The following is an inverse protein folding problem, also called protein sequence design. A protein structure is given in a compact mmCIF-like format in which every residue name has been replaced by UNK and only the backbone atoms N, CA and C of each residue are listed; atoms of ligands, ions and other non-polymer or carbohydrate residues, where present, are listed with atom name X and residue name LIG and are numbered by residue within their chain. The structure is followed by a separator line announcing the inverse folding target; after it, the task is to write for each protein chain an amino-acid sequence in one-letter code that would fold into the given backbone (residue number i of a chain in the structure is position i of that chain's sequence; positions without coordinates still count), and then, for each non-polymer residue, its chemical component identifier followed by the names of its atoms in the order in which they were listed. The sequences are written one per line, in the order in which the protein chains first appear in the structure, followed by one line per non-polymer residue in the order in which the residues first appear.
data_IF_719880186899
#
_entry.id   IF_719880186899
#
_cell.length_a   1.000
_cell.length_b   1.000
_cell.length_c   1.000
_cell.angle_alpha   90.00
_cell.angle_beta   90.00
_cell.angle_gamma   90.00
#
_symmetry.space_group_name_H-M   'P 1'
#
loop_
_entity.id
_entity.type
_entity.pdbx_description
1 polymer ?
#
# COMPACT_ATOMS: atom_id res chain seq x y z
N UNK A 1 6.46 5.27 22.33
CA UNK A 1 5.31 6.00 21.57
C UNK A 1 5.46 6.65 20.32
N UNK A 2 4.86 8.31 19.83
CA UNK A 2 5.24 8.95 18.41
C UNK A 2 6.04 8.35 17.81
N UNK A 3 7.44 8.27 18.51
CA UNK A 3 8.84 7.89 17.82
C UNK A 3 8.86 6.32 17.47
N UNK A 4 8.42 5.64 18.26
CA UNK A 4 8.42 4.09 17.90
C UNK A 4 7.33 3.99 17.35
N UNK A 5 6.15 4.23 16.87
CA UNK A 5 5.05 4.05 15.99
C UNK A 5 5.66 4.48 14.97
N UNK A 6 6.27 5.51 14.40
CA UNK A 6 6.42 5.71 13.22
C UNK A 6 7.40 4.57 12.69
N UNK A 7 8.38 4.33 13.66
CA UNK A 7 9.75 3.33 13.33
C UNK A 7 9.16 2.16 13.03
N UNK A 8 8.33 1.37 13.61
CA UNK A 8 7.51 0.36 14.07
C UNK A 8 6.69 0.64 11.74
N UNK A 9 6.28 1.64 11.96
CA UNK A 9 5.22 2.16 10.40
C UNK A 9 6.39 1.91 9.47
N UNK A 10 7.51 2.39 9.25
CA UNK A 10 8.73 2.51 8.38
C UNK A 10 9.11 1.24 8.32
N UNK A 11 9.41 0.32 9.17
CA UNK A 11 9.88 -0.68 9.12
C UNK A 11 8.74 -1.93 8.10
N UNK A 12 7.74 -2.13 8.34
CA UNK A 12 6.31 -2.66 7.29
C UNK A 12 6.15 -1.85 5.94
N UNK A 13 6.43 -0.50 5.65
CA UNK A 13 6.93 -0.09 4.54
C UNK A 13 7.96 -0.67 3.89
N UNK A 14 9.21 -0.71 4.55
CA UNK A 14 10.24 -1.00 3.92
C UNK A 14 9.97 -2.35 3.43
N UNK A 15 9.37 -3.45 4.70
CA UNK A 15 9.17 -4.62 4.14
C UNK A 15 8.45 -5.07 3.09
N UNK A 16 7.53 -4.01 3.27
CA UNK A 16 5.78 -4.57 1.82
C UNK A 16 7.04 -4.20 0.79
N UNK A 17 7.92 -3.06 0.19
CA UNK A 17 8.81 -2.50 -0.67
C UNK A 17 9.26 -3.11 -1.30
N UNK A 18 10.60 -4.15 -0.23
CA UNK A 18 11.36 -5.24 -0.28
C UNK A 18 9.86 -6.35 -0.77
N UNK A 19 9.34 -6.63 -0.95
CA UNK A 19 8.28 -7.67 -1.07
C UNK A 19 8.57 -7.38 -2.53
N UNK A 20 7.47 -6.50 -2.61
CA UNK A 20 7.12 -5.75 -3.93
C UNK A 20 8.47 -5.74 -4.88
N UNK A 21 9.53 -5.42 -4.59
CA UNK A 21 10.68 -5.14 -5.42
C UNK A 21 11.66 -6.55 -6.38
N UNK A 22 11.18 -7.49 -5.23
CA UNK A 22 11.38 -9.18 -5.45
C UNK A 22 10.37 -9.71 -6.05
N UNK A 23 8.87 -9.04 -6.36
CA UNK A 23 7.93 -9.97 -6.94
C UNK A 23 7.99 -9.99 -8.61
N UNK A 24 7.96 -10.86 -8.97
CA UNK A 24 7.70 -11.13 -10.50
C UNK A 24 6.44 -11.86 -11.14
N UNK A 25 5.78 -12.68 -10.42
CA UNK A 25 4.52 -13.64 -10.61
C UNK A 25 3.77 -13.58 -8.98
N UNK A 26 2.90 -14.01 -9.28
CA UNK A 26 1.71 -14.17 -7.95
C UNK A 26 1.61 -16.04 -7.44
N UNK A 27 2.16 -16.29 -6.30
CA UNK A 27 2.25 -17.47 -5.99
C UNK A 27 1.41 -18.07 -4.80
N UNK A 28 0.86 -19.50 -4.50
CA UNK A 28 0.50 -19.08 -2.99
C UNK A 28 1.02 -18.67 -1.87
N UNK A 29 2.64 -18.76 -1.77
CA UNK A 29 3.67 -18.09 -0.84
C UNK A 29 3.75 -16.27 -1.12
N UNK A 30 3.55 -16.25 -1.82
CA UNK A 30 3.82 -14.63 -2.21
C UNK A 30 2.55 -13.70 -2.04
N UNK A 31 0.98 -14.87 -1.93
CA UNK A 31 -0.15 -13.88 -1.89
C UNK A 31 -0.50 -14.44 -0.20
N UNK A 32 0.31 -15.14 0.35
CA UNK A 32 0.28 -15.04 1.98
C UNK A 32 0.67 -13.87 2.26
N UNK A 33 2.36 -13.58 1.77
CA UNK A 33 3.24 -12.68 2.71
C UNK A 33 2.62 -11.37 2.02
N UNK A 34 1.70 -11.02 1.00
CA UNK A 34 0.99 -9.85 0.45
C UNK A 34 0.32 -9.53 1.25
N UNK A 35 -0.98 -10.90 1.74
CA UNK A 35 -1.56 -10.68 3.13
C UNK A 35 -1.10 -9.86 4.21
N UNK A 36 -0.34 -10.87 4.59
CA UNK A 36 0.76 -10.51 6.24
C UNK A 36 0.95 -9.07 6.33
N UNK A 37 1.70 -8.55 4.83
CA UNK A 37 2.40 -7.31 5.01
C UNK A 37 1.38 -6.27 4.79
N UNK A 38 0.24 -6.42 3.85
CA UNK A 38 -1.05 -5.54 3.31
C UNK A 38 -1.82 -4.79 5.28
N UNK A 39 -1.93 -6.39 5.82
CA UNK A 39 -2.63 -6.16 6.93
C UNK A 39 -1.50 -5.38 8.56
N UNK A 40 -0.41 -5.44 8.28
CA UNK A 40 0.16 -4.98 8.90
C UNK A 40 1.33 -3.56 8.76
N UNK A 41 0.61 -3.19 7.45
CA UNK A 41 0.87 -1.91 7.57
C UNK A 41 -0.69 -1.31 7.53
N UNK A 42 -1.50 -1.60 6.96
CA UNK A 42 -2.81 -1.24 7.59
C UNK A 42 -3.11 -0.73 9.14
N UNK A 43 -2.73 -1.68 9.98
CA UNK A 43 -2.81 -1.36 11.54
C UNK A 43 -1.70 -0.49 11.86
N UNK A 44 -0.78 -0.17 11.27
CA UNK A 44 0.04 0.66 11.61
C UNK A 44 -0.15 1.87 11.18
N UNK A 45 -0.29 2.12 9.85
CA UNK A 45 -1.11 3.34 9.47
C UNK A 45 -1.94 4.12 10.40
N UNK A 46 -2.81 3.38 11.28
CA UNK A 46 -3.63 3.88 12.33
C UNK A 46 -3.14 4.45 13.48
N UNK A 47 -1.66 4.00 13.74
CA UNK A 47 -1.23 4.46 14.95
C UNK A 47 -0.58 5.86 14.36
N UNK A 48 -0.36 6.20 12.98
CA UNK A 48 0.19 7.12 12.89
C UNK A 48 0.42 8.59 13.54
N UNK A 49 1.22 9.15 14.03
CA UNK A 49 0.47 10.87 14.83
C UNK A 49 0.20 11.96 13.33
N UNK A 50 -0.90 12.23 13.86
CA UNK A 50 -0.91 13.94 13.02
C UNK A 50 0.49 14.37 13.37
N UNK A 51 0.63 15.53 12.06
CA UNK A 51 1.85 15.75 11.82
C UNK A 51 1.77 17.35 11.02
N UNK A 52 1.84 18.21 11.07
CA UNK A 52 1.99 19.34 10.10
C UNK A 52 3.41 19.25 9.15
N UNK A 53 3.46 19.05 7.92
CA UNK A 53 4.70 19.35 7.22
C UNK A 53 5.39 20.86 7.51
N UNK A 54 6.64 20.57 7.40
CA UNK A 54 7.46 21.88 7.83
C UNK A 54 7.31 22.65 6.22
N UNK A 55 7.48 21.57 5.06
CA UNK A 55 7.34 22.22 3.80
C UNK A 55 6.26 21.34 3.26
N UNK A 56 5.61 22.54 2.27
CA UNK A 56 4.11 21.92 1.74
C UNK A 56 4.90 21.82 0.07
N UNK A 57 6.08 21.90 -0.27
CA UNK A 57 6.43 21.76 -1.61
C UNK A 57 6.46 20.10 -1.78
N UNK A 58 5.65 19.50 -2.29
CA UNK A 58 5.39 18.41 -2.98
C UNK A 58 7.06 17.60 -3.72
N UNK A 59 7.87 17.11 -2.83
CA UNK A 59 8.91 16.41 -3.76
C UNK A 59 8.15 15.39 -4.95
N UNK A 60 8.66 15.95 -6.18
CA UNK A 60 8.42 15.07 -7.00
C UNK A 60 9.43 13.81 -7.39
N UNK A 61 9.31 12.30 -6.71
CA UNK A 61 10.40 11.73 -7.04
C UNK A 61 10.13 10.56 -8.04
N UNK A 62 10.58 10.71 -9.04
CA UNK A 62 10.10 9.49 -10.30
C UNK A 62 10.73 8.03 -9.17
N UNK A 63 9.66 6.98 -9.68
CA UNK A 63 9.67 6.15 -8.43
C UNK A 63 9.52 4.88 -10.19
N UNK A 64 10.51 4.10 -10.11
CA UNK A 64 10.64 2.99 -11.27
C UNK A 64 9.52 2.37 -9.99
N UNK A 65 8.53 1.59 -11.00
CA UNK A 65 7.50 0.15 -10.67
C UNK A 65 8.37 -0.98 -11.32
N UNK A 66 7.94 -2.11 -10.33
CA UNK A 66 7.92 -3.45 -10.32
C UNK A 66 7.22 -3.86 -11.64
N UNK A 67 8.06 -4.87 -12.13
CA UNK A 67 6.73 -5.50 -13.37
C UNK A 67 6.36 -6.69 -12.45
N UNK A 68 5.26 -6.82 -12.46
CA UNK A 68 4.49 -7.92 -11.75
C UNK A 68 3.66 -8.66 -12.39
N UNK A 69 3.35 -10.06 -12.70
CA UNK A 69 2.42 -10.99 -13.31
C UNK A 69 1.37 -11.23 -12.51
N UNK A 70 0.18 -10.78 -12.30
CA UNK A 70 -0.85 -11.22 -11.79
C UNK A 70 -1.57 -12.44 -12.31
N UNK A 71 -1.50 -12.25 -13.88
CA UNK A 71 -1.88 -13.27 -14.90
C UNK A 71 -3.68 -13.24 -14.48
N UNK A 72 -4.05 -14.28 -14.04
CA UNK A 72 -5.90 -14.37 -14.37
C UNK A 72 -6.69 -13.74 -13.13
N UNK A 73 -5.66 -13.22 -12.46
CA UNK A 73 -6.37 -12.72 -11.10
C UNK A 73 -5.93 -10.88 -11.50
N UNK A 74 -5.66 -10.66 -12.78
CA UNK A 74 -4.91 -9.13 -12.79
C UNK A 74 -6.28 -8.09 -12.15
N UNK A 75 -7.31 -8.39 -12.62
CA UNK A 75 -8.65 -7.56 -12.65
C UNK A 75 -9.76 -8.28 -11.72
N UNK A 76 -10.50 -7.45 -11.29
CA UNK A 76 -11.66 -8.05 -10.23
C UNK A 76 -12.80 -6.90 -10.01
N UNK A 77 -14.22 -7.58 -9.45
CA UNK A 77 -15.01 -6.78 -9.29
C UNK A 77 -14.94 -6.11 -8.20
N UNK A 78 -14.91 -4.68 -8.07
CA UNK A 78 -15.15 -3.88 -7.18
C UNK A 78 -15.93 -2.87 -7.13
N UNK A 79 -16.66 -2.21 -5.82
CA UNK A 79 -17.36 -1.62 -5.58
C UNK A 79 -16.92 -0.54 -4.99
N UNK A 80 -17.11 0.47 -5.52
CA UNK A 80 -16.83 1.93 -5.44
C UNK A 80 -17.38 2.73 -5.02
N UNK A 81 -18.64 2.96 -4.58
CA UNK A 81 -19.66 2.88 -3.15
C UNK A 81 -19.99 2.53 -2.53
N UNK A 82 -19.83 2.02 -1.42
CA UNK A 82 -20.14 0.90 -0.86
C UNK A 82 -21.68 0.73 -0.08
N UNK A 83 -22.03 2.43 -0.14
CA UNK A 83 -23.91 2.42 0.32
C UNK A 83 -24.56 3.13 -1.45
N UNK A 84 -24.11 2.73 -2.51
CA UNK A 84 -24.81 3.04 -3.45
C UNK A 84 -24.96 1.38 -4.14
N UNK A 85 -25.98 1.56 -4.95
CA UNK A 85 -26.35 -0.22 -5.50
C UNK A 85 -26.24 0.04 -6.51
N UNK A 86 -25.21 0.52 -7.46
CA UNK A 86 -24.50 0.58 -8.90
C UNK A 86 -23.95 -0.59 -9.45
N UNK A 87 -24.33 -0.83 -10.63
CA UNK A 87 -22.83 -2.08 -10.98
C UNK A 87 -21.61 -1.95 -10.86
N UNK A 88 -21.12 -3.21 -10.09
CA UNK A 88 -19.47 -2.84 -9.86
C UNK A 88 -18.35 -2.42 -10.87
N UNK A 89 -17.44 -1.84 -10.78
CA UNK A 89 -16.19 -1.19 -11.18
C UNK A 89 -15.09 -2.82 -11.12
N UNK A 90 -14.26 -2.40 -12.34
CA UNK A 90 -13.51 -3.06 -12.33
C UNK A 90 -11.84 -2.55 -11.95
N UNK A 91 -11.43 -3.27 -10.47
CA UNK A 91 -10.82 -3.10 -10.23
C UNK A 91 -9.29 -3.61 -11.04
N UNK A 92 -8.02 -3.43 -10.41
CA UNK A 92 -6.80 -3.87 -11.26
C UNK A 92 -5.78 -4.07 -10.05
N UNK A 93 -5.09 -5.18 -9.76
CA UNK A 93 -4.65 -6.35 -8.52
C UNK A 93 -2.87 -5.41 -8.96
N UNK A 94 -2.42 -5.17 -9.63
CA UNK A 94 -1.16 -4.84 -10.03
C UNK A 94 -1.39 -3.18 -9.76
N UNK A 95 -2.20 -2.48 -10.85
CA UNK A 95 -2.96 -1.05 -9.91
C UNK A 95 -2.85 -0.87 -8.55
N UNK A 96 -3.27 -1.52 -7.48
CA UNK A 96 -3.52 -1.68 -5.93
C UNK A 96 -2.33 -1.71 -5.52
N UNK A 97 -1.65 -2.78 -5.97
CA UNK A 97 0.10 -3.03 -5.17
C UNK A 97 0.65 -2.21 -5.65
N UNK A 98 0.83 -1.58 -7.14
CA UNK A 98 1.66 -0.48 -7.27
C UNK A 98 1.71 0.72 -6.76
N UNK A 99 0.39 1.17 -6.46
CA UNK A 99 -0.19 2.52 -6.12
C UNK A 99 0.37 2.38 -4.63
N UNK A 100 -0.28 1.25 -3.55
CA UNK A 100 0.52 1.59 -2.32
C UNK A 100 1.88 0.98 -2.23
N UNK A 101 2.89 0.70 -3.48
CA UNK A 101 4.32 0.38 -3.42
C UNK A 101 4.61 2.35 -3.17
N UNK A 102 4.02 2.62 -4.05
CA UNK A 102 4.64 4.25 -4.61
C UNK A 102 4.47 5.08 -3.60
N UNK A 103 3.07 5.38 -2.85
CA UNK A 103 2.76 6.20 -2.08
C UNK A 103 4.41 5.96 -0.54
N UNK A 104 4.31 4.70 -0.85
CA UNK A 104 5.21 3.87 0.54
C UNK A 104 6.75 4.87 0.32
N UNK A 105 7.02 3.94 -0.86
CA UNK A 105 8.21 4.59 -1.16
C UNK A 105 8.59 6.05 -0.79
N UNK A 106 7.56 6.90 -1.76
CA UNK A 106 7.90 8.31 -1.95
C UNK A 106 8.05 8.81 -0.18
N UNK A 107 7.31 8.28 0.57
CA UNK A 107 7.44 8.95 1.93
C UNK A 107 8.89 8.17 2.47
N UNK A 108 9.20 7.00 2.15
CA UNK A 108 10.73 6.45 2.46
C UNK A 108 11.22 7.41 1.98
N UNK A 109 11.64 7.63 0.62
CA UNK A 109 12.44 8.67 -0.09
C UNK A 109 12.50 10.02 1.09
N UNK A 110 11.18 10.54 0.98
CA UNK A 110 11.58 11.82 2.72
C UNK A 110 11.78 12.02 4.22
N UNK A 111 11.15 10.23 4.63
CA UNK A 111 12.32 10.14 5.87
C UNK A 111 14.13 9.53 5.46
N UNK A 112 14.28 9.11 4.23
CA UNK A 112 15.68 8.80 4.33
C UNK A 112 16.69 10.35 4.11
N UNK A 113 15.47 11.29 3.90
CA UNK A 113 16.24 12.51 3.14
C UNK A 113 15.96 13.84 4.43
N UNK A 114 15.80 13.07 5.81
CA UNK A 114 15.46 13.77 7.26
C UNK A 114 14.69 14.58 7.38
N UNK A 115 13.65 14.76 6.00
CA UNK A 115 12.43 15.69 5.69
C UNK A 115 11.21 14.31 7.13
N UNK A 116 11.18 14.03 7.67
CA UNK A 116 10.85 13.24 8.79
C UNK A 116 9.15 13.45 9.00
N UNK A 117 8.43 14.77 8.99
CA UNK A 117 7.34 15.46 8.83
C UNK A 117 6.31 15.30 8.04
N UNK A 118 7.40 15.50 6.80
CA UNK A 118 6.63 15.39 5.42
C UNK A 118 6.20 13.90 5.32
N UNK A 119 7.37 13.03 5.82
CA UNK A 119 7.26 11.46 5.76
C UNK A 119 6.12 10.83 6.54
N UNK A 120 5.72 11.27 7.82
CA UNK A 120 4.69 11.09 8.23
C UNK A 120 3.10 11.47 7.35
N UNK A 121 3.60 12.79 7.16
CA UNK A 121 2.22 13.82 6.94
C UNK A 121 1.55 12.62 5.78
N UNK A 122 2.80 12.70 4.72
CA UNK A 122 2.82 12.35 3.25
C UNK A 122 1.79 10.81 3.51
N UNK A 123 2.77 9.73 4.63
CA UNK A 123 1.76 8.45 4.52
C UNK A 123 0.68 8.39 4.96
N UNK A 124 0.54 9.09 5.97
CA UNK A 124 -1.00 9.11 6.55
C UNK A 124 -1.92 10.25 5.99
N UNK A 125 -2.12 11.10 5.16
CA UNK A 125 -2.64 11.81 4.22
C UNK A 125 -3.03 10.64 3.05
N UNK A 126 -2.35 10.31 2.34
CA UNK A 126 -2.07 8.96 1.19
C UNK A 126 -2.85 7.81 1.58
N UNK A 127 -2.86 7.39 2.96
CA UNK A 127 -3.82 6.32 3.95
C UNK A 127 -4.96 6.89 3.55
N UNK A 128 -5.23 7.95 3.79
CA UNK A 128 -6.78 8.61 4.38
C UNK A 128 -7.20 8.49 3.12
N UNK A 129 -6.83 8.99 1.93
CA UNK A 129 -7.09 9.44 0.57
C UNK A 129 -6.94 8.04 -0.76
N UNK A 130 -6.41 7.52 -0.54
CA UNK A 130 -5.91 6.69 -1.58
C UNK A 130 -4.91 5.44 -0.88
N UNK A 131 -4.00 5.12 -0.60
CA UNK A 131 -3.47 3.99 -0.29
C UNK A 131 -4.16 2.89 0.01
N UNK A 132 -4.57 3.56 1.38
CA UNK A 132 -5.99 2.92 2.20
C UNK A 132 -6.92 2.17 2.23
N UNK A 133 -7.37 2.71 1.24
CA UNK A 133 -8.49 1.59 0.17
C UNK A 133 -8.18 0.66 -0.83
N UNK A 134 -7.02 1.31 -1.87
CA UNK A 134 -6.51 0.15 -2.23
C UNK A 134 -5.98 -0.95 -1.21
N UNK A 135 -5.59 -0.52 -0.58
CA UNK A 135 -5.13 -2.42 0.56
C UNK A 135 -6.49 -2.83 0.83
N UNK A 136 -7.75 -2.79 1.55
CA UNK A 136 -8.39 -3.26 1.77
C UNK A 136 -9.18 -3.42 0.54
N UNK A 137 -8.90 -2.96 -0.52
CA UNK A 137 -9.75 -3.74 -2.17
C UNK A 137 -8.68 -4.93 -2.47
N UNK A 138 -7.16 -4.95 -2.15
CA UNK A 138 -6.30 -5.65 -2.37
C UNK A 138 -6.07 -6.68 -1.63
N UNK A 139 -6.83 -6.64 0.00
CA UNK A 139 -7.03 -7.86 0.68
C UNK A 139 -8.19 -8.97 0.65
N UNK A 140 -9.45 -7.80 0.21
CA UNK A 140 -10.03 -8.65 -0.68
C UNK A 140 -10.38 -9.68 -1.65
N UNK A 141 -9.38 -8.91 -2.74
CA UNK A 141 -9.11 -9.38 -3.94
C UNK A 141 -8.29 -11.02 -3.84
N UNK A 142 -6.90 -10.82 -3.18
CA UNK A 142 -5.71 -12.13 -2.81
C UNK A 142 -6.53 -12.65 -1.98
N UNK A 143 -7.55 -12.68 -0.90
CA UNK A 143 -8.25 -13.57 0.43
C UNK A 143 -8.72 -14.20 -0.57
N UNK A 144 -9.42 -13.98 -2.23
CA UNK A 144 -10.15 -14.67 -2.96
C UNK A 144 -9.33 -15.66 -3.47
N UNK A 145 -7.88 -15.07 -4.12
CA UNK A 145 -7.26 -16.04 -4.94
C UNK A 145 -6.49 -17.30 -4.11
N UNK A 146 -6.23 -17.12 -2.80
CA UNK A 146 -6.06 -17.71 -1.85
C UNK A 146 -6.81 -18.88 -1.86
N UNK A 147 -8.21 -18.96 -2.03
CA UNK A 147 -9.23 -19.99 -1.44
C UNK A 147 -9.55 -20.81 -2.67
N UNK A 148 -8.97 -20.00 -4.16
CA UNK A 148 -9.14 -20.52 -5.72
C UNK A 148 -7.55 -21.61 -5.55
N UNK A 149 -6.84 -21.11 -4.82
CA UNK A 149 -5.48 -22.13 -5.06
C UNK A 149 -5.44 -23.55 -3.99
N UNK A 150 -6.19 -23.55 -3.14
CA UNK A 150 -6.25 -25.21 -2.16
C UNK A 150 -7.67 -25.63 -2.50
#
# INVERSE_FOLDING_TARGET
MKNEDVRSFLSSANHYCTLIDSLTCIEERSIEKLLVALLDLYLKAQQLPDVEPDNIKALQVEISLPKIDFGKYEYYWEVFDLYKLDEPECGSLSDDILDIYKDLKEGIILFEQEMTNEAIWHWKFHFEAHWGSHTVNALRALHSVKNDLI
#
